data_IF_593241632385
#
_entry.id   IF_593241632385
#
_cell.length_a   1.000
_cell.length_b   1.000
_cell.length_c   1.000
_cell.angle_alpha   90.00
_cell.angle_beta   90.00
_cell.angle_gamma   90.00
#
_symmetry.space_group_name_H-M   'P 1'
#
loop_
_entity.id
_entity.type
_entity.pdbx_description
1 polymer ?
#
# COMPACT_ATOMS: atom_id res chain seq x y z
N UNK A 1 24.63 -23.64 5.23
CA UNK A 1 23.30 -24.94 5.56
C UNK A 1 22.83 -26.09 5.56
N UNK A 2 22.88 -27.32 6.06
CA UNK A 2 23.09 -28.98 5.79
C UNK A 2 21.87 -28.82 5.28
N UNK A 3 20.88 -28.85 6.03
CA UNK A 3 19.44 -29.61 6.18
C UNK A 3 18.32 -28.59 6.69
N UNK A 4 17.19 -28.45 6.51
CA UNK A 4 16.19 -27.15 7.02
C UNK A 4 14.95 -28.13 6.56
N UNK A 5 13.89 -27.65 7.56
CA UNK A 5 12.53 -28.34 8.29
C UNK A 5 12.00 -27.26 8.11
N UNK A 6 10.45 -28.22 7.35
CA UNK A 6 9.11 -28.04 7.42
C UNK A 6 7.79 -28.95 7.94
N UNK A 7 7.51 -27.84 8.89
CA UNK A 7 6.44 -28.91 9.82
C UNK A 7 4.66 -28.46 8.53
N UNK A 8 4.47 -29.88 8.81
CA UNK A 8 3.11 -29.58 7.80
C UNK A 8 2.01 -30.99 8.72
N UNK A 9 1.08 -30.39 8.99
CA UNK A 9 -0.14 -31.00 9.01
C UNK A 9 -0.54 -32.33 7.53
N UNK A 10 -0.98 -33.07 8.44
CA UNK A 10 -1.01 -34.96 7.20
C UNK A 10 -1.96 -34.17 5.83
N UNK A 11 -3.31 -33.46 6.10
CA UNK A 11 -3.85 -32.84 5.19
C UNK A 11 -2.91 -31.96 4.09
N UNK A 12 -2.53 -30.67 4.37
CA UNK A 12 -1.67 -30.23 3.62
C UNK A 12 -0.48 -30.79 2.77
N UNK A 13 -0.27 -32.41 3.45
CA UNK A 13 0.64 -32.85 2.56
C UNK A 13 -0.16 -34.04 1.23
N UNK A 14 -1.01 -34.37 1.91
CA UNK A 14 -1.59 -35.32 0.90
C UNK A 14 -3.48 -35.47 0.61
N UNK A 15 -3.81 -34.11 0.93
CA UNK A 15 -5.42 -33.33 0.40
C UNK A 15 -5.16 -31.81 -0.16
N UNK A 16 -5.67 -32.33 -1.80
CA UNK A 16 -5.51 -31.15 -2.50
C UNK A 16 -6.91 -30.44 -2.79
N UNK A 17 -7.20 -29.66 -1.44
CA UNK A 17 -8.63 -28.90 -1.58
C UNK A 17 -7.87 -27.71 -1.12
N UNK A 18 -7.90 -26.70 -1.87
CA UNK A 18 -7.23 -25.75 -1.76
C UNK A 18 -8.14 -24.71 -0.93
N UNK A 19 -9.48 -24.91 -0.87
CA UNK A 19 -10.43 -23.89 -0.26
C UNK A 19 -10.71 -24.27 0.77
N UNK A 20 -10.02 -25.45 1.56
CA UNK A 20 -9.63 -25.77 2.65
C UNK A 20 -8.58 -25.38 3.35
N UNK A 21 -7.59 -24.61 2.49
CA UNK A 21 -6.25 -24.47 2.44
C UNK A 21 -5.47 -25.63 2.59
N UNK A 22 -5.27 -26.71 1.33
CA UNK A 22 -4.45 -27.62 1.54
C UNK A 22 -4.78 -28.25 0.38
N UNK A 23 -2.71 -28.27 0.27
CA UNK A 23 -2.38 -28.13 -0.74
C UNK A 23 -1.55 -29.52 -1.37
N UNK A 24 -1.78 -30.86 -1.28
CA UNK A 24 -1.04 -31.62 -1.37
C UNK A 24 0.15 -31.86 -1.67
N UNK A 25 1.47 -31.01 -0.82
CA UNK A 25 2.57 -30.37 -1.03
C UNK A 25 3.55 -31.82 -1.06
N UNK A 26 3.17 -32.99 -1.39
CA UNK A 26 3.81 -34.34 -0.88
C UNK A 26 3.15 -35.10 -2.27
N UNK A 27 2.24 -35.08 -2.38
CA UNK A 27 1.66 -35.94 -3.44
C UNK A 27 2.07 -35.18 -4.34
N UNK A 28 1.52 -33.98 -4.53
CA UNK A 28 2.02 -32.73 -5.85
C UNK A 28 3.68 -32.35 -6.55
N UNK A 29 4.43 -32.80 -5.31
CA UNK A 29 5.48 -32.13 -4.74
C UNK A 29 5.57 -30.74 -5.39
N UNK A 30 5.15 -29.77 -4.63
CA UNK A 30 4.89 -28.69 -4.61
C UNK A 30 5.39 -28.04 -2.84
N UNK A 31 5.33 -26.82 -3.09
CA UNK A 31 5.82 -25.88 -1.96
C UNK A 31 4.99 -24.69 -2.10
N UNK A 32 3.98 -24.58 -0.73
CA UNK A 32 3.18 -23.57 -0.89
C UNK A 32 3.98 -22.31 -0.61
N UNK A 33 3.37 -21.04 -1.19
CA UNK A 33 3.47 -19.79 -0.94
C UNK A 33 2.57 -19.42 -0.18
N UNK A 34 2.63 -18.99 1.57
CA UNK A 34 1.30 -18.02 1.70
C UNK A 34 1.25 -16.84 1.71
N UNK A 35 0.31 -16.21 1.60
CA UNK A 35 0.18 -14.52 1.69
C UNK A 35 0.38 -13.84 3.13
N UNK A 36 0.21 -12.65 3.12
CA UNK A 36 0.48 -11.93 4.37
C UNK A 36 -0.14 -11.97 5.52
N UNK A 37 -1.28 -12.39 4.71
CA UNK A 37 -2.48 -11.95 5.83
C UNK A 37 -2.85 -13.63 6.41
N UNK A 38 -2.23 -14.44 5.47
CA UNK A 38 -2.21 -16.18 6.18
C UNK A 38 -1.03 -16.59 6.95
N UNK A 39 -0.30 -15.18 7.48
CA UNK A 39 1.09 -15.22 8.35
C UNK A 39 0.56 -15.09 10.17
N UNK A 40 1.11 -15.45 11.20
CA UNK A 40 0.62 -15.19 12.32
C UNK A 40 1.29 -14.50 13.65
N UNK A 41 2.47 -13.39 12.90
CA UNK A 41 2.78 -12.28 13.42
C UNK A 41 1.77 -11.71 12.71
N UNK A 42 0.95 -10.14 13.53
CA UNK A 42 0.65 -9.09 12.74
C UNK A 42 1.88 -7.92 11.97
N UNK A 43 2.93 -8.22 12.77
CA UNK A 43 4.28 -7.26 12.36
C UNK A 43 4.87 -7.45 10.83
N UNK A 44 4.09 -8.73 9.92
CA UNK A 44 4.86 -9.00 9.02
C UNK A 44 4.73 -8.58 8.31
N UNK A 45 5.38 -8.09 7.12
CA UNK A 45 5.23 -6.62 6.92
C UNK A 45 5.21 -5.45 6.51
N UNK A 46 4.76 -5.18 7.80
CA UNK A 46 4.61 -3.79 8.37
C UNK A 46 5.66 -2.63 7.62
N UNK A 47 5.00 -1.67 7.33
CA UNK A 47 6.29 -0.71 6.95
C UNK A 47 5.91 0.56 7.60
N UNK A 48 6.71 1.69 8.18
CA UNK A 48 6.90 2.57 8.87
C UNK A 48 6.84 3.73 7.52
N UNK A 49 5.82 3.73 6.86
CA UNK A 49 6.14 4.54 5.79
C UNK A 49 5.50 6.27 6.29
N UNK A 50 6.79 6.93 5.43
CA UNK A 50 6.60 8.74 5.35
C UNK A 50 6.60 9.27 4.32
N UNK A 51 6.94 10.61 4.38
CA UNK A 51 6.59 11.43 2.94
C UNK A 51 7.55 12.77 3.48
N UNK A 52 8.36 12.30 2.76
CA UNK A 52 9.17 13.63 2.86
C UNK A 52 10.06 14.09 1.58
N UNK A 53 9.56 15.53 1.30
CA UNK A 53 9.86 15.86 -0.51
C UNK A 53 9.51 17.73 0.08
N UNK A 54 9.86 17.85 -1.63
CA UNK A 54 9.36 19.39 -2.02
C UNK A 54 8.20 19.69 -2.47
N UNK A 55 8.08 20.98 -2.85
CA UNK A 55 6.76 21.64 -3.34
C UNK A 55 6.39 21.03 -4.42
N UNK A 56 7.08 20.04 -5.05
CA UNK A 56 6.53 19.68 -6.71
C UNK A 56 5.90 18.38 -5.81
N UNK A 57 6.93 17.69 -5.33
CA UNK A 57 5.79 16.12 -5.18
C UNK A 57 5.17 16.20 -4.30
N UNK A 58 4.76 17.61 -3.56
CA UNK A 58 3.65 17.21 -2.81
C UNK A 58 2.47 17.92 -3.57
N UNK A 59 2.49 19.05 -4.81
CA UNK A 59 1.68 19.28 -5.47
C UNK A 59 1.30 18.12 -6.56
N UNK A 60 2.17 17.28 -6.86
CA UNK A 60 1.63 15.64 -7.39
C UNK A 60 1.02 14.83 -7.03
N UNK A 61 1.54 14.84 -5.49
CA UNK A 61 0.36 13.87 -4.80
C UNK A 61 -1.20 14.48 -4.76
N UNK A 62 -1.28 15.70 -5.06
CA UNK A 62 -2.27 16.18 -4.76
C UNK A 62 -3.03 16.32 -5.98
N UNK A 63 -2.32 16.21 -7.38
CA UNK A 63 -2.94 15.98 -8.48
C UNK A 63 -2.75 14.59 -8.56
N UNK A 64 -2.04 13.59 -7.92
CA UNK A 64 -2.50 12.30 -7.79
C UNK A 64 -4.26 11.83 -7.11
N UNK A 65 -4.39 12.34 -6.20
CA UNK A 65 -5.32 12.53 -5.77
C UNK A 65 -6.94 12.43 -6.11
N UNK A 66 -6.63 14.03 -7.01
CA UNK A 66 -7.65 14.66 -7.54
C UNK A 66 -7.81 13.53 -8.82
N UNK A 67 -6.64 12.60 -9.42
CA UNK A 67 -6.60 12.33 -10.93
C UNK A 67 -8.04 10.39 -10.69
N UNK A 68 -7.21 10.20 -9.59
CA UNK A 68 -7.90 9.17 -8.82
C UNK A 68 -9.23 9.04 -8.33
N UNK A 69 -9.49 10.43 -7.71
CA UNK A 69 -10.57 10.74 -7.01
C UNK A 69 -11.90 11.10 -8.37
N UNK A 70 -11.27 11.74 -9.23
CA UNK A 70 -12.31 11.93 -10.74
C UNK A 70 -12.24 10.68 -11.27
N UNK A 71 -11.55 9.46 -11.54
CA UNK A 71 -11.79 8.46 -12.03
C UNK A 71 -12.47 7.53 -11.10
N UNK A 72 -12.64 7.17 -10.34
CA UNK A 72 -13.67 6.63 -8.92
C UNK A 72 -14.43 6.97 -9.36
N UNK A 73 -15.50 8.59 -9.19
CA UNK A 73 -16.36 9.13 -9.49
C UNK A 73 -16.81 8.39 -10.37
N UNK A 74 -16.26 8.89 -11.86
CA UNK A 74 -16.31 8.75 -12.72
C UNK A 74 -17.22 6.86 -13.47
N UNK A 75 -16.08 6.22 -12.83
CA UNK A 75 -16.36 4.44 -12.58
C UNK A 75 -17.58 4.12 -12.12
N UNK A 76 -17.81 5.03 -11.05
CA UNK A 76 -18.87 4.45 -10.00
C UNK A 76 -20.40 5.17 -10.47
N UNK A 77 -19.80 6.02 -11.75
CA UNK A 77 -21.46 6.80 -12.38
C UNK A 77 -21.88 6.22 -13.24
N UNK A 78 -20.92 5.41 -14.18
CA UNK A 78 -21.01 4.77 -15.74
C UNK A 78 -21.01 3.18 -15.43
N UNK A 79 -20.27 3.04 -14.25
CA UNK A 79 -20.98 1.79 -14.24
C UNK A 79 -22.29 1.25 -13.97
N UNK A 80 -22.72 0.02 -14.21
CA UNK A 80 -24.31 -0.53 -14.18
C UNK A 80 -24.07 -1.30 -12.99
N UNK A 81 -23.30 -1.90 -12.15
CA UNK A 81 -23.10 -2.94 -11.95
C UNK A 81 -22.49 -2.34 -10.21
N UNK A 82 -23.07 -2.66 -9.00
CA UNK A 82 -22.45 -2.12 -7.54
C UNK A 82 -21.19 -2.72 -7.47
N UNK A 83 -20.38 -1.94 -7.61
CA UNK A 83 -18.80 -1.97 -6.67
C UNK A 83 -19.08 -2.83 -5.61
N UNK A 84 -18.66 -4.18 -5.77
CA UNK A 84 -18.46 -5.19 -4.05
C UNK A 84 -17.90 -4.06 -3.28
N UNK A 85 -16.71 -3.71 -3.78
CA UNK A 85 -15.57 -2.68 -2.60
C UNK A 85 -15.48 -1.36 -3.56
N UNK A 86 -15.91 -0.23 -2.51
CA UNK A 86 -15.62 0.61 -3.64
C UNK A 86 -13.82 1.14 -3.25
N UNK A 87 -13.61 0.58 -2.70
CA UNK A 87 -11.61 0.86 -2.87
C UNK A 87 -11.10 0.34 -3.81
N UNK A 88 -11.97 -0.30 -4.55
CA UNK A 88 -11.78 -1.16 -5.74
C UNK A 88 -11.28 -0.29 -7.22
N UNK A 89 -12.64 1.03 -6.60
CA UNK A 89 -12.44 1.95 -7.66
C UNK A 89 -11.15 2.96 -7.75
N UNK A 90 -9.96 2.48 -6.43
CA UNK A 90 -9.30 3.27 -6.75
C UNK A 90 -7.94 3.09 -7.78
N UNK A 91 -8.06 3.25 -8.71
CA UNK A 91 -6.73 3.24 -9.86
C UNK A 91 -5.58 4.46 -9.27
N UNK A 92 -4.95 3.81 -9.23
CA UNK A 92 -3.35 4.59 -8.36
C UNK A 92 -2.74 4.50 -10.09
N UNK A 93 -2.20 3.48 -10.67
CA UNK A 93 -1.73 3.55 -12.36
C UNK A 93 -2.19 4.34 -13.12
N UNK A 94 -3.04 4.86 -13.04
CA UNK A 94 -3.56 5.68 -13.95
C UNK A 94 -3.08 7.51 -13.33
N UNK A 95 -2.32 7.56 -14.29
CA UNK A 95 -1.44 8.84 -14.02
C UNK A 95 -1.68 9.45 -15.31
N UNK A 96 -1.94 11.05 -15.24
CA UNK A 96 -1.46 11.99 -15.93
C UNK A 96 -1.24 11.83 -17.02
N UNK A 97 0.14 11.29 -17.20
CA UNK A 97 0.49 11.20 -18.48
C UNK A 97 0.23 9.73 -19.16
N UNK A 98 -0.53 9.05 -18.71
CA UNK A 98 -1.35 7.51 -19.62
C UNK A 98 -2.87 7.64 -19.51
N UNK A 99 -3.43 8.73 -18.72
CA UNK A 99 -4.49 9.29 -19.48
C UNK A 99 -5.08 8.56 -20.80
N UNK A 100 -6.29 7.75 -21.48
CA UNK A 100 -6.21 7.51 -22.35
C UNK A 100 -6.93 8.08 -23.47
N UNK A 101 -7.65 8.94 -23.00
CA UNK A 101 -7.99 9.50 -24.43
C UNK A 101 -7.91 11.29 -24.26
N UNK A 102 -7.70 11.99 -25.15
CA UNK A 102 -7.53 13.36 -25.03
C UNK A 102 -8.61 14.32 -24.23
N UNK A 103 -9.76 13.94 -24.58
CA UNK A 103 -11.05 14.67 -23.87
C UNK A 103 -10.93 14.18 -22.20
N UNK A 104 -10.39 13.55 -21.87
CA UNK A 104 -10.41 12.72 -20.46
C UNK A 104 -8.96 13.36 -19.83
N UNK A 105 -7.81 13.98 -20.68
CA UNK A 105 -6.55 14.44 -20.35
C UNK A 105 -7.21 15.98 -20.40
N UNK A 106 -7.67 16.56 -20.95
CA UNK A 106 -8.32 18.35 -21.15
C UNK A 106 -9.30 18.22 -20.06
N UNK A 107 -9.87 17.44 -19.45
CA UNK A 107 -10.98 17.54 -18.20
C UNK A 107 -10.08 17.38 -17.32
N UNK A 108 -9.43 16.45 -16.81
CA UNK A 108 -8.31 16.51 -15.96
C UNK A 108 -7.31 17.87 -15.61
N UNK A 109 -6.92 18.26 -17.03
CA UNK A 109 -6.33 18.91 -17.02
C UNK A 109 -7.16 20.62 -16.48
N UNK A 110 -8.43 20.48 -16.62
CA UNK A 110 -9.16 21.61 -16.27
C UNK A 110 -8.97 21.52 -14.35
N UNK A 111 -9.48 20.35 -14.14
CA UNK A 111 -9.69 20.05 -12.86
C UNK A 111 -8.39 20.27 -12.10
N UNK A 112 -7.34 19.61 -12.29
CA UNK A 112 -6.11 19.52 -11.83
C UNK A 112 -5.28 21.12 -11.23
N UNK A 113 -6.01 21.85 -12.70
CA UNK A 113 -5.62 23.40 -12.58
C UNK A 113 -6.24 24.22 -11.18
N UNK A 114 -7.16 23.95 -11.07
CA UNK A 114 -8.59 24.54 -10.12
C UNK A 114 -8.43 23.83 -9.24
N UNK A 115 -7.71 22.89 -8.87
CA UNK A 115 -7.36 22.56 -7.42
C UNK A 115 -6.17 22.48 -6.93
N UNK A 116 -5.11 22.51 -7.49
CA UNK A 116 -3.83 23.45 -7.46
C UNK A 116 -3.97 24.71 -7.01
N UNK A 117 -4.64 25.82 -7.86
CA UNK A 117 -4.40 26.76 -7.65
C UNK A 117 -6.08 27.26 -6.74
N UNK A 118 -7.02 26.58 -5.93
CA UNK A 118 -7.21 26.88 -4.41
C UNK A 118 -7.07 27.41 -3.92
N UNK A 119 -6.81 28.34 -3.17
CA UNK A 119 -7.07 28.81 -1.84
C UNK A 119 -6.62 27.77 -0.70
N UNK A 120 -7.81 27.17 -0.30
CA UNK A 120 -7.33 25.70 0.91
C UNK A 120 -6.54 24.99 0.44
N UNK A 121 -5.90 24.65 -0.97
CA UNK A 121 -5.11 23.79 -0.97
C UNK A 121 -3.85 24.32 -1.57
N UNK A 122 -3.75 25.11 -1.45
CA UNK A 122 -2.39 26.35 -1.45
C UNK A 122 -2.05 26.27 -0.39
N UNK A 123 -3.14 26.70 0.54
CA UNK A 123 -2.56 26.69 2.63
C UNK A 123 -2.04 25.78 2.98
N UNK A 124 -2.73 24.82 2.76
CA UNK A 124 -2.51 23.19 3.47
C UNK A 124 -0.99 22.59 2.91
N UNK A 125 -0.54 23.09 1.25
CA UNK A 125 0.65 22.78 0.44
C UNK A 125 1.79 23.63 1.17
N UNK A 126 1.48 25.11 1.50
CA UNK A 126 2.29 26.18 1.99
C UNK A 126 2.49 25.45 3.82
N UNK A 127 1.53 25.02 4.15
CA UNK A 127 2.10 24.66 5.61
C UNK A 127 3.27 23.50 5.89
N UNK A 128 2.42 22.49 4.27
CA UNK A 128 3.08 20.92 4.77
C UNK A 128 5.15 21.12 4.35
N UNK A 129 5.22 22.68 3.15
CA UNK A 129 6.25 22.51 2.48
C UNK A 129 6.77 23.65 3.44
N UNK A 130 6.60 24.19 4.65
CA UNK A 130 6.91 25.26 5.48
C UNK A 130 8.35 25.31 6.66
N UNK A 131 8.14 23.51 6.74
CA UNK A 131 9.33 22.79 7.50
C UNK A 131 9.41 21.70 7.12
N UNK A 132 10.75 21.07 6.54
CA UNK A 132 11.02 20.07 6.17
C UNK A 132 10.91 19.09 7.36
N UNK A 133 10.36 18.10 7.33
CA UNK A 133 9.64 17.59 8.17
C UNK A 133 9.22 16.46 7.18
N UNK A 134 9.04 15.02 8.18
CA UNK A 134 8.76 13.50 8.22
C UNK A 134 6.83 13.72 8.37
N UNK A 135 6.62 13.45 7.89
CA UNK A 135 5.35 13.36 7.52
C UNK A 135 4.65 12.07 7.31
N UNK A 136 3.76 11.38 8.56
CA UNK A 136 3.54 10.19 8.72
C UNK A 136 2.23 10.01 8.33
N UNK A 137 1.67 8.77 8.03
CA UNK A 137 0.11 8.55 7.33
C UNK A 137 -1.04 9.12 8.42
N UNK A 138 -1.06 9.19 9.45
CA UNK A 138 -2.19 10.16 10.07
C UNK A 138 -2.19 11.59 9.69
N UNK A 139 -1.06 12.09 9.81
CA UNK A 139 -0.89 13.35 9.32
C UNK A 139 -1.28 13.54 7.79
N UNK A 140 -0.56 13.04 7.23
CA UNK A 140 -1.30 13.06 5.76
C UNK A 140 -2.76 12.88 5.35
N UNK A 141 -3.65 12.04 6.12
CA UNK A 141 -4.79 12.21 6.14
C UNK A 141 -5.56 13.42 6.54
N UNK A 142 -5.17 13.45 7.82
CA UNK A 142 -5.07 15.33 8.78
C UNK A 142 -5.24 16.11 7.29
N UNK A 143 -4.29 16.18 6.29
CA UNK A 143 -3.78 17.03 5.51
C UNK A 143 -5.03 17.04 4.29
N UNK A 144 -5.31 15.76 4.07
CA UNK A 144 -5.82 15.02 2.70
C UNK A 144 -7.55 15.35 3.12
N UNK A 145 -7.67 15.22 4.36
CA UNK A 145 -9.16 15.28 4.81
C UNK A 145 -9.56 16.91 4.68
N UNK A 146 -8.58 17.74 5.37
CA UNK A 146 -8.81 18.94 5.22
C UNK A 146 -9.19 20.08 3.88
N UNK A 147 -8.73 19.10 2.88
CA UNK A 147 -8.84 19.80 1.55
C UNK A 147 -9.87 19.42 0.63
N UNK A 148 -10.01 17.98 1.07
CA UNK A 148 -11.12 16.68 0.61
C UNK A 148 -12.31 17.55 0.02
N UNK A 149 -13.29 17.70 0.52
CA UNK A 149 -14.66 18.27 0.14
C UNK A 149 -14.43 19.30 -0.74
N UNK A 150 -13.46 20.35 -1.01
CA UNK A 150 -13.03 21.56 -1.85
C UNK A 150 -12.53 20.83 -3.11
N UNK A 151 -11.80 19.35 -2.66
CA UNK A 151 -11.06 18.91 -4.36
C UNK A 151 -12.50 18.25 -5.09
N UNK A 152 -13.31 17.35 -3.76
CA UNK A 152 -14.45 16.63 -4.27
C UNK A 152 -15.63 17.38 -5.26
N UNK A 153 -15.34 18.83 -4.71
CA UNK A 153 -16.81 20.24 -5.25
C UNK A 153 -15.77 20.42 -6.49
N UNK A 154 -14.67 20.21 -6.81
CA UNK A 154 -14.31 20.87 -8.06
C UNK A 154 -13.86 19.92 -9.10
N UNK A 155 -14.12 18.77 -8.87
CA UNK A 155 -14.49 17.73 -10.06
C UNK A 155 -15.57 17.35 -9.81
N UNK A 156 -16.90 17.51 -9.01
CA UNK A 156 -18.17 17.49 -9.42
C UNK A 156 -18.47 19.08 -9.98
N UNK A 157 -17.86 19.83 -10.15
CA UNK A 157 -18.40 21.15 -10.60
C UNK A 157 -17.66 20.99 -12.29
N UNK A 158 -17.01 20.24 -12.39
CA UNK A 158 -16.20 20.07 -13.83
C UNK A 158 -16.81 19.00 -14.66
N UNK A 159 -16.95 18.10 -13.88
CA UNK A 159 -17.59 16.75 -14.68
C UNK A 159 -19.17 17.24 -14.58
N UNK A 160 -19.91 18.16 -14.12
CA UNK A 160 -21.57 17.98 -14.48
C UNK A 160 -21.58 19.42 -15.81
N UNK A 161 -20.38 20.43 -15.92
CA UNK A 161 -20.26 20.53 -17.51
C UNK A 161 -20.26 19.90 -18.91
N UNK A 162 -20.51 18.24 -18.56
CA UNK A 162 -19.64 17.32 -19.44
C UNK A 162 -20.79 16.10 -19.17
N UNK A 163 -21.50 16.21 -17.91
CA UNK A 163 -22.35 15.11 -17.83
C UNK A 163 -23.34 16.16 -16.56
N UNK A 164 -24.40 16.80 -16.92
CA UNK A 164 -25.23 17.78 -16.28
C UNK A 164 -25.90 16.78 -15.21
N UNK A 165 -26.50 16.12 -15.91
CA UNK A 165 -27.69 14.97 -15.36
C UNK A 165 -27.23 14.07 -14.17
N UNK A 166 -25.75 13.94 -13.95
CA UNK A 166 -25.53 12.82 -12.96
C UNK A 166 -25.39 14.31 -11.94
N UNK A 167 -24.47 15.44 -11.91
CA UNK A 167 -23.26 16.03 -11.48
C UNK A 167 -23.97 17.50 -10.87
N UNK A 168 -24.95 18.08 -11.23
CA UNK A 168 -25.96 19.24 -11.26
C UNK A 168 -26.27 19.70 -9.61
N UNK A 169 -26.22 19.02 -8.85
CA UNK A 169 -26.81 18.82 -8.04
C UNK A 169 -25.77 18.80 -6.92
N UNK A 170 -24.70 17.46 -7.28
CA UNK A 170 -23.11 18.01 -6.56
C UNK A 170 -22.93 18.79 -6.69
N UNK A 171 -23.00 19.51 -7.72
CA UNK A 171 -21.53 20.96 -7.95
C UNK A 171 -22.07 21.99 -7.54
N UNK A 172 -23.53 22.01 -7.30
CA UNK A 172 -24.31 22.84 -5.82
C UNK A 172 -24.33 22.79 -4.53
N UNK A 173 -23.39 21.77 -4.19
CA UNK A 173 -23.28 21.68 -2.62
C UNK A 173 -22.48 22.98 -1.83
N UNK A 174 -22.95 22.98 -0.51
CA UNK A 174 -21.83 24.24 -0.12
C UNK A 174 -20.95 24.48 -0.20
N UNK A 175 -20.07 25.45 -0.01
CA UNK A 175 -18.78 25.70 0.16
C UNK A 175 -18.05 25.49 1.15
N UNK A 176 -17.11 24.56 1.27
CA UNK A 176 -16.05 24.66 2.40
C UNK A 176 -15.57 26.04 2.87
N UNK A 177 -15.67 26.42 4.45
CA UNK A 177 -14.99 27.53 4.91
C UNK A 177 -13.61 27.65 4.85
N UNK A 178 -13.52 28.74 4.04
CA UNK A 178 -11.34 28.78 4.80
C UNK A 178 -11.57 29.41 6.02
N UNK A 179 -12.38 30.27 6.67
CA UNK A 179 -12.15 30.63 7.79
C UNK A 179 -12.11 28.95 8.85
N UNK A 180 -12.63 27.73 8.64
CA UNK A 180 -12.77 26.95 9.38
C UNK A 180 -11.71 25.86 8.81
N UNK A 181 -10.96 25.76 8.20
CA UNK A 181 -9.82 25.44 7.71
C UNK A 181 -8.92 26.24 8.22
N UNK A 182 -8.42 27.60 7.92
CA UNK A 182 -7.73 28.15 9.13
C UNK A 182 -7.72 27.84 10.76
N UNK A 183 -8.74 27.92 11.16
CA UNK A 183 -8.69 27.75 12.42
C UNK A 183 -8.18 26.22 12.87
N UNK A 184 -8.78 25.47 11.75
CA UNK A 184 -8.15 23.79 12.07
C UNK A 184 -6.71 23.56 12.71
N UNK A 185 -6.45 24.80 11.52
CA UNK A 185 -4.97 24.58 11.60
C UNK A 185 -3.94 25.87 12.87
N UNK A 186 -4.64 26.69 12.80
CA UNK A 186 -4.40 27.51 14.10
C UNK A 186 -3.25 27.00 14.95
N UNK A 187 -3.56 26.01 16.20
CA UNK A 187 -3.08 25.67 16.96
C UNK A 187 -1.40 24.89 16.41
N UNK A 188 -1.45 24.24 15.09
CA UNK A 188 -0.30 24.09 14.94
C UNK A 188 0.69 24.78 14.57
N UNK A 189 -0.24 26.21 13.58
CA UNK A 189 0.92 27.02 13.43
C UNK A 189 1.20 27.77 14.67
N UNK A 190 0.37 28.14 15.83
CA UNK A 190 1.11 28.17 16.95
C UNK A 190 2.31 27.40 17.34
N UNK A 191 2.01 26.42 17.69
CA UNK A 191 2.41 24.97 18.04
C UNK A 191 4.08 25.39 17.77
N UNK A 192 4.15 25.56 16.75
CA UNK A 192 5.42 25.39 15.79
C UNK A 192 6.23 26.50 16.23
N UNK A 193 5.54 27.54 16.53
CA UNK A 193 6.32 29.09 16.89
C UNK A 193 7.28 28.77 18.10
N UNK A 194 6.67 27.64 19.15
CA UNK A 194 6.50 28.04 20.51
C UNK A 194 7.52 26.59 20.82
N UNK A 195 6.94 25.46 20.52
CA UNK A 195 8.06 23.77 20.80
C UNK A 195 9.30 24.16 20.31
N UNK A 196 9.74 23.05 20.53
CA UNK A 196 11.18 22.87 20.27
C UNK A 196 10.71 20.88 19.45
N UNK A 197 12.01 20.70 18.88
CA UNK A 197 11.53 19.81 17.78
C UNK A 197 11.11 18.07 18.54
N UNK A 198 11.12 18.05 19.80
CA UNK A 198 10.78 16.39 20.51
C UNK A 198 9.51 17.28 21.10
N UNK A 199 8.89 18.32 22.26
CA UNK A 199 7.52 18.57 22.37
C UNK A 199 6.76 19.02 21.20
N UNK A 200 7.30 19.31 19.66
CA UNK A 200 6.26 18.93 18.43
C UNK A 200 6.16 17.91 18.35
N UNK A 201 6.76 16.71 18.59
CA UNK A 201 6.24 15.46 17.83
C UNK A 201 4.78 15.28 18.88
N UNK A 202 5.58 15.38 19.96
CA UNK A 202 4.35 15.16 20.89
C UNK A 202 3.06 15.58 21.28
N UNK A 203 3.36 16.88 20.66
CA UNK A 203 1.96 17.86 20.29
C UNK A 203 0.97 17.08 19.50
N UNK A 204 1.68 17.04 18.07
CA UNK A 204 1.42 16.68 16.56
C UNK A 204 0.90 15.38 17.06
N UNK A 205 0.88 14.22 17.56
CA UNK A 205 0.70 12.62 18.07
C UNK A 205 -0.67 13.10 18.99
N UNK A 206 -0.42 13.89 20.09
CA UNK A 206 -1.97 14.29 20.74
C UNK A 206 -2.73 14.94 19.98
N UNK A 207 -2.66 15.57 19.08
CA UNK A 207 -3.18 16.52 18.24
C UNK A 207 -4.08 15.88 17.13
N UNK A 208 -3.16 15.00 16.36
CA UNK A 208 -4.10 13.97 15.62
C UNK A 208 -4.52 12.95 15.84
N UNK A 209 -4.39 12.67 17.18
CA UNK A 209 -5.27 11.65 18.04
C UNK A 209 -6.73 12.52 18.59
N UNK A 210 -6.33 13.14 18.67
CA UNK A 210 -8.00 14.29 19.17
C UNK A 210 -9.06 14.44 17.80
N UNK A 211 -7.63 14.35 16.83
CA UNK A 211 -8.82 14.95 15.25
C UNK A 211 -9.48 13.55 14.54
N UNK A 212 -8.91 12.49 14.50
CA UNK A 212 -9.02 10.92 14.36
C UNK A 212 -10.04 10.51 15.40
N UNK A 213 -10.31 10.60 16.96
CA UNK A 213 -11.70 10.52 17.59
C UNK A 213 -12.40 11.61 16.98
N UNK A 214 -12.22 12.84 16.84
CA UNK A 214 -13.57 13.55 16.41
C UNK A 214 -14.22 13.34 14.91
N UNK A 215 -13.45 12.87 13.56
CA UNK A 215 -13.37 11.88 12.49
C UNK A 215 -14.21 10.52 12.76
N UNK A 216 -13.91 9.50 13.81
CA UNK A 216 -14.76 8.84 14.06
C UNK A 216 -15.87 8.60 14.52
N UNK A 217 -16.28 10.10 15.32
CA UNK A 217 -17.37 10.36 16.05
C UNK A 217 -18.36 11.23 15.10
N UNK A 218 -17.91 11.52 14.44
CA UNK A 218 -18.79 12.32 13.05
C UNK A 218 -19.19 11.02 12.03
N UNK A 219 -18.41 10.07 11.83
CA UNK A 219 -18.41 8.75 10.82
C UNK A 219 -19.47 8.38 11.40
N UNK A 220 -19.78 7.93 13.02
CA UNK A 220 -20.64 7.03 13.78
C UNK A 220 -21.96 7.64 13.68
N UNK A 221 -22.22 9.16 13.49
CA UNK A 221 -23.29 9.72 13.67
C UNK A 221 -23.89 9.73 12.22
N UNK A 222 -23.26 9.82 10.99
CA UNK A 222 -23.42 9.66 9.91
C UNK A 222 -23.84 8.52 9.24
N UNK A 223 -22.88 7.41 9.68
CA UNK A 223 -23.19 5.39 9.76
C UNK A 223 -24.38 4.99 10.72
N UNK A 224 -25.32 5.94 11.45
CA UNK A 224 -26.68 5.46 11.67
C UNK A 224 -28.01 5.91 10.35
N UNK A 225 -27.45 6.30 9.65
CA UNK A 225 -28.63 6.11 7.64
C UNK A 225 -28.30 4.71 6.98
N UNK A 226 -29.49 4.11 6.97
CA UNK A 226 -29.27 2.77 6.40
C UNK A 226 -29.76 2.31 5.64
N UNK A 227 -28.87 2.64 4.33
CA UNK A 227 -29.15 3.02 3.12
C UNK A 227 -27.85 2.61 1.81
N UNK A 228 -27.81 1.89 0.91
CA UNK A 228 -27.29 1.55 0.07
C UNK A 228 -26.40 2.75 -0.58
N UNK A 229 -27.48 3.74 -0.53
CA UNK A 229 -27.00 5.25 -1.46
C UNK A 229 -25.88 5.79 -0.21
N UNK A 230 -26.16 5.76 0.96
CA UNK A 230 -25.35 6.31 1.97
C UNK A 230 -24.25 5.49 1.82
N UNK A 231 -23.73 4.33 1.67
CA UNK A 231 -22.60 3.57 1.54
C UNK A 231 -21.80 4.74 0.50
N UNK A 232 -22.02 4.80 -0.64
CA UNK A 232 -21.35 5.56 -1.58
C UNK A 232 -21.30 6.35 -1.34
N UNK A 233 -22.43 7.71 -1.04
CA UNK A 233 -22.02 9.14 -0.18
C UNK A 233 -20.67 8.95 0.71
N UNK A 234 -21.09 8.27 1.37
CA UNK A 234 -20.35 8.13 3.19
C UNK A 234 -18.59 7.90 2.10
N UNK A 235 -18.51 7.10 1.57
CA UNK A 235 -17.28 6.58 1.09
C UNK A 235 -16.40 7.66 0.43
N UNK A 236 -17.09 8.20 -0.62
CA UNK A 236 -16.72 9.48 -1.19
C UNK A 236 -16.38 10.82 -0.53
N UNK A 237 -17.73 10.97 0.51
CA UNK A 237 -17.13 12.00 1.56
C UNK A 237 -16.33 12.06 2.52
N UNK A 238 -15.86 10.71 3.37
CA UNK A 238 -15.24 10.91 4.05
C UNK A 238 -14.47 9.59 4.48
N UNK A 239 -14.60 8.33 3.07
CA UNK A 239 -13.66 7.23 2.86
C UNK A 239 -12.11 7.40 2.87
N UNK A 240 -12.69 7.89 1.59
CA UNK A 240 -11.96 8.11 0.02
C UNK A 240 -10.39 8.42 0.51
N UNK A 241 -10.38 9.53 1.09
CA UNK A 241 -8.71 10.16 1.57
C UNK A 241 -7.99 9.25 2.45
N UNK A 242 -8.65 8.18 3.29
CA UNK A 242 -8.30 7.14 3.96
C UNK A 242 -8.04 6.12 3.04
N UNK A 243 -8.30 5.44 2.52
CA UNK A 243 -8.51 4.30 1.29
C UNK A 243 -7.33 4.89 0.15
N UNK A 244 -7.44 5.85 -0.27
CA UNK A 244 -6.24 6.14 -1.15
C UNK A 244 -5.12 6.28 -0.70
N UNK A 245 -4.60 6.97 0.63
CA UNK A 245 -3.56 6.80 0.87
C UNK A 245 -3.18 5.21 1.34
N UNK A 246 -3.76 4.40 2.01
CA UNK A 246 -3.79 2.93 2.07
C UNK A 246 -3.27 2.51 0.66
N UNK A 247 -4.13 2.68 -0.31
CA UNK A 247 -3.69 2.05 -1.46
C UNK A 247 -2.23 2.56 -2.17
N UNK A 248 -1.95 3.90 -1.13
CA UNK A 248 -0.01 4.28 -1.92
C UNK A 248 0.74 3.35 -1.74
N UNK A 249 0.68 2.46 -0.88
CA UNK A 249 1.63 1.57 -0.99
C UNK A 249 1.89 0.49 -1.72
N UNK A 250 0.73 0.14 -2.51
CA UNK A 250 0.89 -0.53 -4.01
C UNK A 250 1.96 -0.02 -5.27
N UNK A 251 1.81 1.71 -4.88
CA UNK A 251 2.92 2.30 -5.89
C UNK A 251 4.53 1.63 -5.34
N UNK A 252 4.62 1.12 -4.29
CA UNK A 252 5.88 1.20 -3.60
C UNK A 252 6.67 -0.52 -3.37
N UNK A 253 6.00 -1.37 -3.38
CA UNK A 253 6.36 -2.95 -3.78
C UNK A 253 5.42 -3.49 -4.11
N UNK A 254 6.01 -4.78 -4.94
CA UNK A 254 5.37 -5.69 -5.27
C UNK A 254 4.34 -6.18 -4.19
N UNK A 255 3.25 -6.78 -4.65
CA UNK A 255 2.49 -8.21 -3.63
C UNK A 255 3.65 -9.31 -3.63
N UNK A 256 3.32 -9.99 -2.40
CA UNK A 256 4.19 -10.95 -2.15
C UNK A 256 3.94 -12.18 -1.24
N UNK A 257 4.53 -13.45 -1.56
CA UNK A 257 4.38 -14.30 -0.93
C UNK A 257 5.15 -15.18 -0.06
N UNK A 258 5.27 -16.12 1.35
CA UNK A 258 6.25 -16.88 1.68
C UNK A 258 6.07 -17.94 1.88
N UNK A 259 7.30 -18.94 1.95
CA UNK A 259 7.49 -20.11 2.50
C UNK A 259 8.42 -20.10 3.62
N UNK A 260 7.63 -20.74 4.65
CA UNK A 260 9.03 -20.84 5.99
C UNK A 260 9.24 -21.68 6.08
N UNK A 261 10.77 -21.92 6.80
CA UNK A 261 11.05 -23.01 7.10
C UNK A 261 11.75 -22.84 8.41
N UNK A 262 12.37 -23.99 8.96
CA UNK A 262 13.03 -23.65 10.14
C UNK A 262 14.21 -24.56 10.24
N UNK A 263 15.19 -23.94 11.20
CA UNK A 263 16.21 -24.99 11.17
C UNK A 263 16.86 -25.91 12.74
N UNK A 264 15.60 -26.48 13.20
CA UNK A 264 15.23 -27.16 14.28
C UNK A 264 14.37 -27.89 14.42
N UNK A 265 14.10 -29.17 14.33
CA UNK A 265 13.47 -30.14 13.98
C UNK A 265 12.71 -30.67 15.63
N UNK A 266 13.16 -30.23 16.39
CA UNK A 266 13.17 -31.03 17.75
C UNK A 266 12.40 -29.94 18.75
N UNK A 267 12.15 -28.88 17.92
CA UNK A 267 11.60 -27.63 18.96
C UNK A 267 9.76 -28.40 19.47
N UNK A 268 9.59 -28.23 20.56
CA UNK A 268 8.39 -29.14 20.51
C UNK A 268 6.84 -28.11 19.87
N UNK A 269 7.39 -26.62 20.34
CA UNK A 269 6.49 -25.71 19.98
C UNK A 269 5.68 -25.90 18.79
N UNK A 270 6.71 -25.95 17.85
CA UNK A 270 6.88 -26.31 16.37
C UNK A 270 5.98 -27.29 15.56
N UNK A 271 6.31 -28.57 16.65
CA UNK A 271 5.27 -29.75 16.01
C UNK A 271 3.46 -29.47 16.90
N UNK A 272 3.64 -29.01 17.93
CA UNK A 272 2.34 -28.44 18.73
C UNK A 272 1.54 -27.79 17.16
N UNK A 273 2.11 -26.50 17.12
CA UNK A 273 1.51 -25.57 15.93
C UNK A 273 1.25 -25.78 14.86
N UNK A 274 2.34 -26.25 14.13
CA UNK A 274 2.51 -26.16 12.74
C UNK A 274 2.45 -28.24 12.23
N UNK A 275 2.36 -28.85 13.41
CA UNK A 275 1.90 -30.53 12.44
C UNK A 275 1.12 -31.15 13.59
N UNK A 276 -0.22 -30.07 13.51
CA UNK A 276 -1.59 -30.77 13.64
C UNK A 276 -1.11 -31.46 15.30
N UNK A 277 -0.90 -30.83 16.52
CA UNK A 277 -0.38 -31.24 17.29
C UNK A 277 0.53 -32.60 17.49
N UNK A 278 1.18 -32.80 17.08
CA UNK A 278 2.43 -34.40 16.91
C UNK A 278 1.87 -34.92 16.33
N UNK A 279 0.93 -35.22 15.23
CA UNK A 279 -0.02 -35.92 14.70
C UNK A 279 0.57 -35.41 13.04
N UNK A 280 1.30 -34.61 12.45
CA UNK A 280 1.93 -34.16 11.35
C UNK A 280 3.03 -34.98 11.44
N UNK A 281 4.36 -34.34 9.93
CA UNK A 281 5.42 -34.64 9.75
C UNK A 281 6.22 -33.52 9.40
N UNK A 282 7.80 -33.76 9.53
CA UNK A 282 8.61 -32.60 9.43
C UNK A 282 9.25 -33.30 7.85
N UNK A 283 8.94 -32.20 6.90
CA UNK A 283 9.96 -32.46 6.08
C UNK A 283 10.98 -31.80 5.85
N UNK A 284 12.23 -32.83 5.20
CA UNK A 284 13.54 -32.35 5.70
C UNK A 284 13.76 -31.94 3.95
N UNK A 285 14.82 -30.75 3.98
CA UNK A 285 15.17 -30.13 2.22
C UNK A 285 16.62 -30.59 2.46
N UNK A 286 17.48 -30.27 2.11
CA UNK A 286 18.50 -30.30 1.47
C UNK A 286 19.16 -28.86 0.78
N UNK A 287 19.36 -27.55 1.06
CA UNK A 287 19.76 -26.40 0.60
C UNK A 287 20.67 -26.58 -0.29
N UNK A 288 21.40 -26.42 -1.60
CA UNK A 288 22.61 -26.10 -2.51
C UNK A 288 22.90 -24.32 -2.83
N UNK A 289 23.78 -24.34 -1.90
CA UNK A 289 24.19 -22.84 -1.78
C UNK A 289 23.34 -21.68 -1.03
N UNK A 290 23.07 -22.44 0.28
CA UNK A 290 22.11 -21.31 0.95
C UNK A 290 20.48 -21.26 -0.02
N UNK A 291 20.62 -21.66 -1.22
CA UNK A 291 19.09 -22.00 -1.84
C UNK A 291 18.56 -23.00 -1.73
N UNK A 292 16.92 -22.87 -2.46
CA UNK A 292 16.03 -23.98 -2.66
C UNK A 292 15.86 -23.67 -4.48
N UNK A 293 16.27 -24.71 -5.12
CA UNK A 293 15.77 -24.30 -6.83
C UNK A 293 14.36 -25.10 -6.47
N UNK A 294 13.67 -24.40 -6.84
CA UNK A 294 12.39 -24.43 -7.76
C UNK A 294 11.71 -24.42 -9.22
N UNK A 295 11.08 -25.36 -9.50
CA UNK A 295 10.85 -25.90 -10.49
C UNK A 295 9.40 -25.46 -11.18
N UNK A 296 8.84 -25.41 -12.43
CA UNK A 296 7.07 -24.91 -12.86
C UNK A 296 7.43 -23.38 -12.52
N UNK A 297 7.85 -22.66 -12.03
CA UNK A 297 7.62 -21.42 -11.25
C UNK A 297 6.78 -20.72 -12.12
N UNK A 298 5.46 -19.93 -11.97
CA UNK A 298 4.80 -19.59 -12.93
C UNK A 298 5.47 -18.27 -13.37
N UNK A 299 5.70 -18.05 -14.64
CA UNK A 299 6.78 -16.79 -15.61
C UNK A 299 7.97 -17.06 -15.18
N UNK A 300 7.98 -18.31 -15.62
CA UNK A 300 9.64 -18.97 -15.66
C UNK A 300 9.32 -19.77 -16.80
N UNK A 301 10.67 -20.20 -17.79
CA UNK A 301 10.48 -21.48 -18.63
C UNK A 301 10.62 -22.45 -17.64
N UNK A 302 10.03 -23.71 -18.14
CA UNK A 302 10.00 -24.90 -17.59
C UNK A 302 11.16 -25.61 -17.60
N UNK A 303 12.14 -25.24 -18.37
CA UNK A 303 13.12 -25.79 -18.21
C UNK A 303 14.93 -24.81 -17.26
N UNK A 304 14.96 -25.16 -16.33
CA UNK A 304 16.30 -24.66 -15.37
C UNK A 304 16.03 -24.64 -14.30
N UNK A 305 14.20 -24.16 -13.28
CA UNK A 305 14.02 -23.49 -12.20
C UNK A 305 15.08 -22.39 -11.56
N UNK A 306 13.83 -21.85 -10.87
CA UNK A 306 14.77 -20.85 -10.39
C UNK A 306 15.32 -20.85 -8.83
N UNK A 307 16.60 -20.40 -8.51
CA UNK A 307 17.06 -20.39 -7.60
C UNK A 307 16.12 -19.42 -6.10
N UNK A 308 15.75 -20.27 -5.17
CA UNK A 308 15.16 -19.35 -4.12
C UNK A 308 16.15 -18.85 -2.95
N UNK A 309 16.91 -17.81 -2.73
CA UNK A 309 17.51 -18.11 -1.34
C UNK A 309 17.32 -18.37 -0.22
N UNK A 310 17.30 -18.78 0.71
CA UNK A 310 16.80 -18.86 2.31
C UNK A 310 17.17 -17.09 3.24
N UNK A 311 16.22 -16.47 3.25
CA UNK A 311 16.32 -15.25 4.05
C UNK A 311 15.93 -15.68 5.33
N UNK A 312 17.09 -15.32 6.49
CA UNK A 312 16.66 -15.79 7.92
C UNK A 312 16.09 -14.25 8.19
N UNK A 313 14.98 -14.89 9.70
CA UNK A 313 14.06 -14.22 10.11
C UNK A 313 14.90 -13.32 11.53
N UNK A 314 14.22 -12.03 11.18
CA UNK A 314 15.15 -10.84 12.30
C UNK A 314 14.13 -10.84 13.60
N UNK A 315 14.44 -11.29 14.66
CA UNK A 315 13.30 -11.18 15.63
C UNK A 315 13.39 -9.89 16.48
N UNK A 316 14.84 -8.81 16.18
CA UNK A 316 14.98 -8.06 17.45
C UNK A 316 14.89 -6.84 17.13
N UNK A 317 14.58 -6.61 15.54
CA UNK A 317 14.62 -4.85 15.05
C UNK A 317 13.16 -4.62 14.49
N UNK A 318 12.42 -3.91 14.79
CA UNK A 318 11.07 -3.81 14.48
C UNK A 318 10.65 -2.99 12.84
N UNK A 319 9.68 -2.65 12.65
CA UNK A 319 9.66 -2.07 11.41
C UNK A 319 10.54 -1.30 10.59
N UNK A 320 11.01 -1.14 9.47
CA UNK A 320 11.66 -0.15 9.28
C UNK A 320 11.04 1.21 8.35
N UNK A 321 11.97 2.33 8.20
CA UNK A 321 10.91 3.82 7.51
C UNK A 321 11.46 3.15 6.32
N UNK A 322 9.99 4.20 5.94
CA UNK A 322 10.32 4.02 4.12
C UNK A 322 9.89 5.49 3.74
N UNK A 323 10.49 6.05 2.66
CA UNK A 323 10.10 7.21 2.69
C UNK A 323 9.33 7.17 0.76
N UNK A 324 8.42 7.21 1.06
CA UNK A 324 7.55 6.38 -0.38
C UNK A 324 7.78 7.75 -1.47
N UNK A 325 8.24 9.09 -1.47
CA UNK A 325 8.74 9.77 -2.44
C UNK A 325 9.79 9.07 -3.22
N UNK A 326 10.73 8.89 -2.27
CA UNK A 326 11.89 7.64 -2.77
C UNK A 326 11.83 6.35 -3.14
N UNK A 327 10.75 6.03 -3.03
CA UNK A 327 10.21 4.58 -3.02
C UNK A 327 9.60 3.71 -3.90
N UNK A 328 9.13 4.37 -5.16
CA UNK A 328 7.66 4.07 -6.16
C UNK A 328 8.41 2.94 -7.01
N UNK A 329 9.04 1.86 -6.58
CA UNK A 329 9.52 1.53 -7.20
C UNK A 329 8.86 0.34 -8.36
N UNK A 330 7.86 0.30 -7.89
CA UNK A 330 6.48 -0.52 -9.25
C UNK A 330 6.50 0.07 -10.03
N UNK A 331 6.95 1.25 -10.12
CA UNK A 331 6.61 2.54 -11.39
C UNK A 331 7.98 2.63 -12.12
N UNK A 332 7.33 2.43 -13.75
CA UNK A 332 9.23 2.91 -14.70
C UNK A 332 9.05 4.36 -14.10
N UNK A 333 10.40 4.40 -14.23
CA UNK A 333 11.72 5.46 -14.08
C UNK A 333 10.85 6.46 -14.79
N UNK A 334 10.11 7.16 -15.98
CA UNK A 334 9.63 7.92 -16.65
C UNK A 334 8.25 8.55 -16.20
N UNK A 335 7.96 7.11 -15.86
CA UNK A 335 6.35 7.12 -14.83
C UNK A 335 6.75 8.38 -13.94
N UNK A 336 7.80 7.72 -13.27
CA UNK A 336 7.72 8.41 -11.87
C UNK A 336 8.03 10.35 -12.45
N UNK A 337 8.90 10.07 -13.13
CA UNK A 337 9.90 11.42 -13.73
C UNK A 337 8.50 12.30 -14.28
N UNK A 338 8.04 12.12 -15.18
CA UNK A 338 6.83 12.61 -15.54
C UNK A 338 5.63 12.95 -14.51
N UNK A 339 5.49 11.95 -13.70
CA UNK A 339 3.75 12.59 -13.18
C UNK A 339 4.59 12.86 -11.60
N UNK A 340 5.44 12.13 -10.84
CA UNK A 340 6.04 12.77 -9.47
C UNK A 340 7.25 14.13 -9.23
N UNK A 341 7.67 13.56 -9.89
CA UNK A 341 9.13 14.40 -9.73
C UNK A 341 9.15 16.11 -10.27
N UNK A 342 8.58 15.83 -11.50
CA UNK A 342 8.54 16.89 -12.23
C UNK A 342 7.24 17.90 -12.11
N UNK A 343 7.34 19.28 -11.71
CA UNK A 343 6.60 20.39 -11.84
C UNK A 343 6.23 21.07 -13.43
N UNK A 344 4.89 21.46 -13.50
CA UNK A 344 4.20 22.11 -14.86
C UNK A 344 5.14 22.83 -15.33
N UNK A 345 6.25 23.86 -14.98
CA UNK A 345 6.92 24.51 -15.02
C UNK A 345 8.34 23.93 -15.30
N UNK A 346 8.57 22.70 -15.36
CA UNK A 346 9.47 21.81 -15.44
C UNK A 346 10.57 21.97 -14.80
N UNK A 347 10.77 22.35 -13.17
CA UNK A 347 11.42 22.60 -11.91
C UNK A 347 10.73 20.81 -11.69
N UNK A 348 12.68 20.24 -11.26
CA UNK A 348 12.80 18.58 -11.36
C UNK A 348 12.57 18.80 -9.22
N UNK A 349 12.06 18.10 -8.55
CA UNK A 349 12.40 17.62 -7.07
C UNK A 349 13.73 16.95 -7.29
N UNK A 350 14.07 17.62 -5.96
CA UNK A 350 15.40 16.72 -5.28
C UNK A 350 15.24 15.69 -4.61
N UNK A 351 13.89 14.79 -4.61
CA UNK A 351 13.53 13.48 -4.79
C UNK A 351 13.85 12.69 -6.01
N UNK A 352 14.10 13.19 -6.84
CA UNK A 352 14.49 12.29 -7.91
C UNK A 352 16.00 12.15 -8.29
N UNK A 353 16.79 12.98 -7.47
CA UNK A 353 18.40 12.85 -7.34
C UNK A 353 18.44 11.15 -6.91
N UNK A 354 17.60 10.49 -5.86
CA UNK A 354 17.53 9.53 -5.14
C UNK A 354 17.55 8.14 -6.85
N UNK A 355 16.79 8.50 -7.09
CA UNK A 355 16.56 7.39 -8.17
C UNK A 355 17.25 7.11 -9.61
N UNK A 356 18.61 8.45 -9.51
CA UNK A 356 19.38 8.59 -10.55
C UNK A 356 20.97 8.79 -9.89
N UNK A 357 21.24 8.30 -8.54
CA UNK A 357 22.39 8.00 -7.79
C UNK A 357 22.59 6.84 -8.46
N UNK A 358 23.87 6.64 -8.34
CA UNK A 358 25.08 5.77 -9.78
C UNK A 358 24.14 5.24 -10.65
N UNK A 359 23.75 5.77 -11.56
CA UNK A 359 22.91 5.45 -12.73
C UNK A 359 21.61 4.00 -12.02
N UNK A 360 21.15 4.59 -10.84
CA UNK A 360 20.14 3.64 -10.47
C UNK A 360 20.72 2.35 -9.87
N UNK A 361 21.41 2.11 -9.81
CA UNK A 361 22.01 0.84 -9.12
C UNK A 361 21.63 1.05 -7.50
N UNK A 362 22.16 2.06 -6.92
CA UNK A 362 21.79 2.21 -5.59
C UNK A 362 20.32 2.02 -5.26
N UNK A 363 19.73 2.82 -5.74
CA UNK A 363 18.03 3.15 -5.69
C UNK A 363 17.72 1.26 -5.74
N UNK A 364 18.12 0.55 -6.93
CA UNK A 364 17.64 -0.86 -6.97
C UNK A 364 18.09 -1.90 -5.74
N UNK A 365 19.41 -1.61 -5.39
CA UNK A 365 19.67 -2.41 -4.13
C UNK A 365 19.00 -1.97 -2.94
N UNK A 366 19.26 -0.57 -2.35
CA UNK A 366 17.88 0.02 -1.41
C UNK A 366 16.60 -0.37 -1.37
N UNK A 367 16.12 -0.23 -2.58
CA UNK A 367 14.73 -0.60 -2.69
C UNK A 367 14.41 -2.30 -2.30
N UNK A 368 15.38 -3.08 -2.72
CA UNK A 368 15.28 -4.59 -2.62
C UNK A 368 15.56 -5.28 -1.44
N UNK A 369 16.89 -4.40 -0.92
CA UNK A 369 16.81 -4.54 0.41
C UNK A 369 16.22 -4.55 1.73
N UNK A 370 15.32 -3.35 1.26
CA UNK A 370 14.08 -2.99 2.12
C UNK A 370 13.21 -3.63 2.10
N UNK A 371 12.43 -4.14 0.64
CA UNK A 371 11.36 -5.35 0.38
C UNK A 371 12.11 -6.46 1.51
N UNK A 372 12.54 -6.92 1.10
CA UNK A 372 13.25 -8.20 1.55
C UNK A 372 12.91 -8.10 3.53
N UNK A 373 14.45 -7.02 3.67
CA UNK A 373 14.06 -6.26 5.29
C UNK A 373 12.54 -6.47 6.05
N UNK A 374 11.52 -5.78 5.26
CA UNK A 374 10.19 -6.12 5.59
C UNK A 374 9.44 -6.95 5.40
N UNK A 375 9.92 -8.19 4.93
CA UNK A 375 8.93 -9.67 5.08
C UNK A 375 10.20 -10.56 5.97
N UNK A 376 11.16 -10.38 5.99
CA UNK A 376 12.04 -11.24 7.32
C UNK A 376 11.73 -10.66 8.34
N UNK A 377 10.91 -10.09 9.31
CA UNK A 377 10.64 -9.64 10.45
C UNK A 377 9.50 -10.34 10.91
N UNK A 378 10.23 -10.49 12.48
CA UNK A 378 8.76 -10.97 13.22
C UNK A 378 9.00 -10.16 14.78
N UNK A 379 8.11 -10.65 15.50
CA UNK A 379 8.27 -9.94 17.36
C UNK A 379 8.98 -10.97 17.66
N UNK A 380 9.82 -10.64 18.89
CA UNK A 380 10.41 -11.27 19.79
C UNK A 380 9.85 -12.73 20.54
N UNK A 381 8.61 -12.64 20.17
CA UNK A 381 7.75 -14.21 20.72
C UNK A 381 7.93 -15.21 20.23
N UNK A 382 7.97 -15.26 18.53
CA UNK A 382 8.48 -15.70 17.52
C UNK A 382 10.05 -16.36 17.88
N UNK A 383 10.91 -15.72 18.30
CA UNK A 383 11.92 -16.45 17.81
C UNK A 383 12.18 -17.45 18.34
N UNK A 384 11.50 -18.66 18.98
CA UNK A 384 12.14 -20.20 19.05
C UNK A 384 11.87 -20.51 17.65
N UNK A 385 11.16 -20.09 16.92
CA UNK A 385 10.91 -20.78 15.35
C UNK A 385 12.38 -21.10 14.75
N UNK A 386 13.34 -20.20 15.18
CA UNK A 386 14.63 -19.91 13.86
C UNK A 386 14.15 -19.93 12.41
N UNK A 387 13.32 -19.44 12.18
CA UNK A 387 12.58 -19.31 10.87
C UNK A 387 13.46 -18.74 9.72
N UNK A 388 13.64 -19.46 8.82
CA UNK A 388 14.13 -18.74 7.10
C UNK A 388 13.05 -18.79 6.18
N UNK A 389 12.82 -18.05 5.59
CA UNK A 389 12.16 -17.85 4.21
C UNK A 389 12.48 -17.52 2.70
N UNK A 390 11.84 -18.60 2.03
CA UNK A 390 12.05 -18.07 0.87
C UNK A 390 10.51 -16.93 0.29
N UNK A 391 10.92 -16.15 -0.35
CA UNK A 391 10.00 -15.33 -0.92
C UNK A 391 9.77 -15.22 -2.03
N UNK A 392 8.34 -14.81 -2.33
CA UNK A 392 8.01 -14.77 -4.24
C UNK A 392 7.47 -13.92 -4.01
N UNK A 393 7.81 -12.72 -5.14
CA UNK A 393 7.49 -11.32 -5.06
C UNK A 393 6.32 -11.51 -7.21
N UNK A 394 5.74 -10.74 -6.85
CA UNK A 394 4.41 -10.17 -8.12
C UNK A 394 5.94 -9.83 -8.72
N UNK A 395 5.95 -10.04 -9.71
CA UNK A 395 6.44 -9.52 -10.80
C UNK A 395 5.91 -9.13 -12.08
N UNK A 396 5.63 -10.60 -13.34
CA UNK A 396 4.84 -10.54 -14.61
C UNK A 396 4.03 -11.37 -14.61
N UNK A 397 3.72 -12.08 -13.45
CA UNK A 397 2.52 -13.13 -12.98
C UNK A 397 1.98 -12.35 -12.01
N UNK A 398 0.99 -11.99 -11.86
CA UNK A 398 0.06 -11.62 -10.72
C UNK A 398 -0.49 -12.76 -9.41
N UNK A 399 0.56 -12.21 -8.54
CA UNK A 399 0.49 -12.74 -7.64
C UNK A 399 -1.09 -12.54 -6.49
N UNK A 400 -2.55 -13.18 -7.32
CA UNK A 400 -3.78 -13.07 -6.56
C UNK A 400 -4.92 -14.22 -6.12
N UNK A 401 -5.51 -13.82 -5.74
CA UNK A 401 -6.92 -14.68 -5.41
C UNK A 401 -7.53 -14.42 -6.14
N UNK A 402 -7.59 -14.97 -7.88
CA UNK A 402 -8.93 -14.26 -8.64
C UNK A 402 -9.98 -15.26 -8.21
N UNK A 403 -11.31 -15.04 -7.42
CA UNK A 403 -12.43 -15.92 -7.50
C UNK A 403 -12.65 -16.98 -7.89
N UNK A 404 -11.70 -18.25 -7.41
CA UNK A 404 -11.75 -19.41 -7.45
C UNK A 404 -11.23 -20.14 -6.50
N UNK A 405 -12.24 -21.15 -6.74
CA UNK A 405 -11.90 -22.20 -4.95
C UNK A 405 -9.97 -22.86 -5.09
N UNK A 406 -9.24 -22.22 -5.91
CA UNK A 406 -7.85 -22.66 -5.85
C UNK A 406 -7.09 -21.50 -5.98
N UNK A 407 -7.66 -20.14 -5.73
CA UNK A 407 -7.05 -18.77 -5.57
C UNK A 407 -5.82 -18.65 -4.61
N UNK A 408 -4.62 -19.61 -5.05
CA UNK A 408 -3.71 -19.71 -3.69
C UNK A 408 -2.55 -20.14 -4.86
N UNK A 409 -1.46 -19.58 -4.46
CA UNK A 409 -0.04 -19.83 -5.38
C UNK A 409 0.64 -21.25 -4.78
N UNK A 410 0.59 -22.17 -5.73
CA UNK A 410 1.08 -23.42 -5.20
C UNK A 410 2.63 -23.59 -6.33
N UNK A 411 3.61 -23.61 -5.68
CA UNK A 411 4.47 -23.80 -6.78
C UNK A 411 4.81 -25.20 -6.97
N UNK A 412 4.96 -25.91 -7.93
CA UNK A 412 5.42 -27.12 -7.76
C UNK A 412 7.08 -27.61 -8.11
N UNK A 413 7.80 -28.30 -7.19
CA UNK A 413 9.02 -28.38 -6.67
C UNK A 413 9.41 -29.87 -7.72
N UNK A 414 9.83 -29.92 -9.10
CA UNK A 414 10.00 -31.16 -9.37
C UNK A 414 11.35 -31.11 -8.52
N UNK A 415 11.24 -32.41 -7.89
CA UNK A 415 12.41 -33.04 -6.97
C UNK A 415 13.10 -34.11 -8.06
#
# INVERSE_FOLDING_TARGET
MEEIYRFRNLKALLQGDPKQGYFGELENQSIYFAFPEELNDPVEGLRNIHWTGDRVVWENLVRNYSLTLTNSILAHELSEDDFHNHIDSIDLFLMPSTIPTEKYKELYGRIARKVIRNPHVRFVLDIITAFERCIRKDELLFHLDSIHLVVMKIVNRELSKEIPEAFDYKANAPKPSFKCLVSKYRPIIEAVRKLDRADMQSYMDQFLEAQIQYLTAMQLKMGFYDDERDHTHRFFVLEFPKDYIESLQALLFPAWATSCFVSDSENSAMWGHYADSHKGCCLIFKPMNESLRLYNVPGTAPTGGKSFPFHRIDYKHGAGDVDFFKSMGRLPLDLIKDNWMHSKNGHISDCFDYYKQSNGSDFRQHYWSNFIRDITRKTKDWDYENEYRLINEESFVELGPKESPSGRIVVTVKI
#
